data_IF_846629499758
#
_entry.id   IF_846629499758
#
_cell.length_a   1.000
_cell.length_b   1.000
_cell.length_c   1.000
_cell.angle_alpha   90.00
_cell.angle_beta   90.00
_cell.angle_gamma   90.00
#
_symmetry.space_group_name_H-M   'P 1'
#
loop_
_entity.id
_entity.type
_entity.pdbx_description
1 polymer ?
#
# COMPACT_ATOMS: atom_id res chain seq x y z
N UNK A 1 1.53 -6.06 14.08
CA UNK A 1 1.15 -4.92 13.71
C UNK A 1 2.60 -3.99 14.54
N UNK A 2 3.14 -2.74 13.81
CA UNK A 2 3.76 -1.93 14.42
C UNK A 2 2.71 -1.05 14.84
N UNK A 3 3.65 -0.97 16.41
CA UNK A 3 3.25 0.55 16.80
C UNK A 3 3.14 1.76 16.32
N UNK A 4 4.03 2.20 15.40
CA UNK A 4 4.47 3.53 15.46
C UNK A 4 3.17 4.45 14.61
N UNK A 5 2.08 3.87 14.05
CA UNK A 5 0.81 4.60 13.53
C UNK A 5 -0.42 4.31 14.72
N UNK A 6 -0.24 3.34 14.78
CA UNK A 6 -2.01 2.86 15.71
C UNK A 6 -2.04 3.82 17.00
N UNK A 7 -0.19 3.99 18.04
CA UNK A 7 -0.32 4.74 18.94
C UNK A 7 -0.64 5.80 18.61
N UNK A 8 -0.30 6.75 18.14
CA UNK A 8 -0.97 7.88 17.75
C UNK A 8 -1.99 7.97 17.23
N UNK A 9 -2.92 7.17 16.55
CA UNK A 9 -4.32 7.20 16.35
C UNK A 9 -5.17 7.05 17.37
N UNK A 10 -4.67 6.27 18.23
CA UNK A 10 -5.37 5.75 20.07
C UNK A 10 -5.22 7.19 20.30
N UNK A 11 -4.07 7.86 20.92
CA UNK A 11 -3.68 9.31 21.22
C UNK A 11 -4.70 10.39 20.73
N UNK A 12 -4.97 10.36 19.36
CA UNK A 12 -5.99 11.58 18.76
C UNK A 12 -7.22 11.15 18.93
N UNK A 13 -7.41 10.06 19.24
CA UNK A 13 -8.87 9.37 19.75
C UNK A 13 -9.24 9.58 20.79
N UNK A 14 -8.64 9.63 21.78
CA UNK A 14 -8.63 9.74 23.75
C UNK A 14 -8.50 11.25 23.32
N UNK A 15 -7.31 11.80 22.60
CA UNK A 15 -7.61 13.35 22.76
C UNK A 15 -9.15 14.67 22.49
N UNK A 16 -9.78 13.69 21.14
CA UNK A 16 -10.58 14.73 20.85
C UNK A 16 -12.06 13.68 21.92
N UNK A 17 -11.76 12.80 22.50
CA UNK A 17 -13.03 11.92 23.25
C UNK A 17 -13.99 11.37 22.31
N UNK A 18 -14.05 10.55 21.32
CA UNK A 18 -14.31 10.16 20.65
C UNK A 18 -15.10 8.44 21.24
N UNK A 19 -15.98 8.54 21.26
CA UNK A 19 -16.52 7.25 21.71
C UNK A 19 -17.44 6.21 21.36
N UNK A 20 -18.12 7.24 19.87
CA UNK A 20 -18.76 6.41 19.02
C UNK A 20 -18.03 5.67 17.67
N UNK A 21 -18.37 4.55 17.94
CA UNK A 21 -17.86 3.71 16.76
C UNK A 21 -17.36 4.33 15.33
N UNK A 22 -18.12 4.83 14.96
CA UNK A 22 -18.28 5.66 13.65
C UNK A 22 -17.71 6.42 13.43
N UNK A 23 -17.69 7.73 14.50
CA UNK A 23 -16.78 8.73 14.82
C UNK A 23 -15.09 8.71 14.49
N UNK A 24 -14.94 6.90 15.53
CA UNK A 24 -13.56 6.67 15.34
C UNK A 24 -13.12 6.43 13.83
N UNK A 25 -14.08 5.50 13.61
CA UNK A 25 -13.45 4.97 12.06
C UNK A 25 -13.21 6.19 10.91
N UNK A 26 -14.23 7.38 11.17
CA UNK A 26 -14.05 8.50 10.22
C UNK A 26 -13.34 9.39 10.65
N UNK A 27 -12.62 9.31 11.79
CA UNK A 27 -11.25 10.06 12.16
C UNK A 27 -9.85 9.35 12.12
N UNK A 28 -9.79 8.18 11.97
CA UNK A 28 -9.07 7.81 11.60
C UNK A 28 -8.72 7.32 10.27
N UNK A 29 -10.03 6.80 9.43
CA UNK A 29 -10.04 7.24 8.10
C UNK A 29 -9.22 8.75 7.40
N UNK A 30 -9.55 9.54 7.85
CA UNK A 30 -9.31 11.19 7.70
C UNK A 30 -7.46 11.50 7.86
N UNK A 31 -7.07 10.40 9.37
CA UNK A 31 -5.96 10.56 9.18
C UNK A 31 -4.92 10.10 8.96
N UNK A 32 -5.17 8.93 7.64
CA UNK A 32 -4.69 7.83 7.46
C UNK A 32 -4.00 8.59 5.90
N UNK A 33 -5.72 9.50 5.60
CA UNK A 33 -5.76 9.78 4.19
C UNK A 33 -4.68 10.93 3.97
N UNK A 34 -4.80 11.79 5.16
CA UNK A 34 -3.93 13.93 5.52
C UNK A 34 -2.61 13.11 5.30
N UNK A 35 -2.16 11.88 6.51
CA UNK A 35 -0.91 11.29 6.36
C UNK A 35 -0.25 10.82 4.85
N UNK A 36 -1.12 10.16 4.26
CA UNK A 36 -0.55 9.96 3.04
C UNK A 36 -0.31 11.30 1.91
N UNK A 37 -1.04 12.23 2.18
CA UNK A 37 -1.43 13.15 1.13
C UNK A 37 0.04 13.93 1.19
N UNK A 38 0.31 14.23 2.77
CA UNK A 38 1.83 14.89 3.46
C UNK A 38 2.71 14.17 2.88
N UNK A 39 2.74 12.80 2.72
CA UNK A 39 3.82 12.06 2.11
C UNK A 39 4.23 11.86 0.86
N UNK A 40 2.95 12.43 0.08
CA UNK A 40 2.88 12.32 -1.14
C UNK A 40 3.35 13.73 -1.75
N UNK A 41 3.59 14.74 -1.16
CA UNK A 41 4.24 16.19 -0.97
C UNK A 41 5.70 15.74 -0.70
N UNK A 42 6.17 15.29 0.08
CA UNK A 42 7.38 14.83 0.19
C UNK A 42 8.19 14.10 -0.90
N UNK A 43 7.15 13.41 -1.60
CA UNK A 43 7.63 12.70 -2.80
C UNK A 43 8.29 13.73 -3.91
N UNK A 44 6.99 14.66 -4.26
CA UNK A 44 7.56 15.38 -4.79
C UNK A 44 8.64 16.62 -4.27
N UNK A 45 8.93 17.16 -3.21
CA UNK A 45 10.26 17.56 -2.86
C UNK A 45 11.24 16.40 -2.91
N UNK A 46 11.49 15.50 -2.87
CA UNK A 46 12.30 13.84 -3.06
C UNK A 46 12.39 14.34 -4.52
N UNK A 47 11.56 14.38 -5.80
CA UNK A 47 11.94 14.40 -6.79
C UNK A 47 12.38 15.54 -7.73
N UNK A 48 12.02 16.70 -6.58
CA UNK A 48 12.86 18.12 -7.22
C UNK A 48 14.08 17.72 -6.77
N UNK A 49 14.52 17.30 -5.76
CA UNK A 49 16.33 16.99 -5.26
C UNK A 49 16.73 16.31 -6.59
N UNK A 50 16.38 15.33 -6.42
CA UNK A 50 17.03 14.50 -7.12
C UNK A 50 17.40 14.73 -9.13
N UNK A 51 15.96 15.50 -9.36
CA UNK A 51 15.80 15.53 -10.86
C UNK A 51 16.23 17.29 -11.28
N UNK A 52 16.05 17.79 -10.12
CA UNK A 52 16.16 19.34 -10.33
C UNK A 52 14.93 19.92 -11.40
N UNK A 53 13.86 19.28 -11.59
CA UNK A 53 12.85 19.72 -13.18
C UNK A 53 11.49 19.84 -12.14
N UNK A 54 11.41 21.33 -11.68
CA UNK A 54 9.86 21.37 -11.21
C UNK A 54 8.57 20.75 -11.99
N UNK A 55 8.53 20.39 -13.33
CA UNK A 55 7.60 20.02 -13.68
C UNK A 55 7.60 17.86 -13.85
N UNK A 56 9.15 17.70 -13.96
CA UNK A 56 8.83 16.27 -13.40
C UNK A 56 9.19 15.71 -12.26
N UNK A 57 9.41 16.78 -11.29
CA UNK A 57 8.59 16.63 -9.88
C UNK A 57 7.00 16.13 -9.64
N UNK A 58 6.46 17.41 -10.22
CA UNK A 58 5.07 17.20 -10.15
C UNK A 58 4.49 16.27 -10.68
N UNK A 59 5.07 15.95 -12.10
CA UNK A 59 4.61 14.45 -12.79
C UNK A 59 4.74 13.60 -11.49
N UNK A 60 6.20 13.68 -11.03
CA UNK A 60 6.25 12.38 -9.99
C UNK A 60 4.79 12.55 -8.40
N UNK A 61 4.92 13.31 -7.86
CA UNK A 61 3.67 13.84 -7.16
C UNK A 61 2.12 12.94 -7.71
N UNK A 62 1.63 13.81 -8.98
CA UNK A 62 0.72 13.16 -9.59
C UNK A 62 0.61 11.98 -9.78
N UNK A 63 2.07 10.84 -10.08
CA UNK A 63 1.79 9.71 -10.10
C UNK A 63 1.56 8.71 -9.23
N UNK A 64 2.27 9.57 -8.04
CA UNK A 64 2.07 8.91 -6.34
C UNK A 64 0.60 8.87 -6.15
N UNK A 65 -0.29 9.87 -6.40
CA UNK A 65 -1.66 10.14 -6.03
C UNK A 65 -2.83 9.48 -6.98
N UNK A 66 -2.67 9.65 -8.05
CA UNK A 66 -2.84 8.86 -9.36
C UNK A 66 -3.06 7.60 -9.17
N UNK A 67 -2.74 6.66 -8.45
CA UNK A 67 -2.62 5.22 -8.64
C UNK A 67 -3.58 4.40 -7.89
N UNK A 68 -5.02 4.48 -8.82
CA UNK A 68 -6.36 3.81 -8.03
C UNK A 68 -6.14 3.33 -6.53
N UNK A 69 -5.34 2.17 -6.81
CA UNK A 69 -5.86 1.23 -5.45
C UNK A 69 -5.42 2.08 -4.51
N UNK A 70 -3.82 2.36 -4.14
CA UNK A 70 -3.18 2.83 -3.16
C UNK A 70 -3.67 4.38 -2.67
N UNK A 71 -4.37 5.18 -3.57
CA UNK A 71 -5.67 6.32 -3.49
C UNK A 71 -6.46 6.01 -2.36
N UNK A 72 -7.44 4.97 -2.85
CA UNK A 72 -8.09 4.12 -2.17
C UNK A 72 -8.22 3.59 -0.62
N UNK A 73 -6.94 3.11 -0.29
CA UNK A 73 -6.53 2.32 0.65
C UNK A 73 -5.90 3.36 1.66
N UNK A 74 -5.76 4.84 1.12
CA UNK A 74 -4.98 5.90 1.82
C UNK A 74 -6.14 6.25 2.61
N UNK A 75 -7.42 5.90 2.19
CA UNK A 75 -8.62 6.03 3.25
C UNK A 75 -8.90 4.96 4.51
N UNK A 76 -8.40 3.92 4.63
CA UNK A 76 -9.15 2.86 5.61
C UNK A 76 -7.94 2.22 5.61
N UNK A 77 -6.99 1.59 5.21
CA UNK A 77 -5.62 1.01 5.14
C UNK A 77 -4.76 2.05 6.10
N UNK A 78 -4.90 1.53 7.71
CA UNK A 78 -3.91 2.13 8.68
C UNK A 78 -2.63 1.55 8.90
N UNK A 79 -2.50 0.21 8.14
CA UNK A 79 -1.09 -0.53 8.09
C UNK A 79 -0.34 -0.17 6.82
N UNK A 80 -0.58 -0.73 5.56
CA UNK A 80 0.34 -0.78 4.37
C UNK A 80 0.53 0.92 4.08
N UNK A 81 -0.15 1.76 4.07
CA UNK A 81 -0.07 3.22 3.37
C UNK A 81 0.68 3.90 4.77
N UNK A 82 0.11 3.53 6.07
CA UNK A 82 1.32 4.20 6.67
C UNK A 82 2.73 4.25 6.35
N UNK A 83 3.04 3.03 6.60
CA UNK A 83 4.35 2.64 5.89
C UNK A 83 4.65 2.73 4.93
N UNK A 84 4.20 2.67 3.78
CA UNK A 84 4.72 3.65 2.17
C UNK A 84 4.88 4.97 2.84
N UNK A 85 4.21 6.08 3.37
CA UNK A 85 4.01 7.33 3.76
C UNK A 85 5.11 7.56 4.69
N UNK A 86 5.61 6.79 5.55
CA UNK A 86 6.82 7.10 6.75
C UNK A 86 7.98 6.67 5.73
N UNK A 87 8.11 5.36 4.62
CA UNK A 87 9.54 5.03 3.96
C UNK A 87 9.59 5.75 2.90
N UNK A 88 8.45 6.93 2.51
CA UNK A 88 8.70 7.81 1.75
C UNK A 88 9.10 9.37 2.17
N UNK A 89 8.53 9.36 3.10
CA UNK A 89 9.75 10.74 4.38
C UNK A 89 10.81 10.19 4.48
N UNK A 90 11.31 8.81 4.86
CA UNK A 90 12.69 8.78 5.30
C UNK A 90 13.52 8.76 4.07
N UNK A 91 12.65 8.21 2.37
CA UNK A 91 13.41 7.97 1.57
C UNK A 91 14.13 9.80 1.15
N UNK A 92 12.73 10.95 1.37
CA UNK A 92 13.83 12.43 1.34
C UNK A 92 14.23 12.61 2.47
N UNK A 93 14.52 12.75 3.51
CA UNK A 93 15.37 12.73 4.71
C UNK A 93 16.48 12.18 4.30
N UNK A 94 16.51 10.69 4.22
CA UNK A 94 17.89 10.21 3.80
C UNK A 94 18.65 11.06 2.25
N UNK A 95 17.81 11.42 1.22
CA UNK A 95 18.57 12.19 0.24
C UNK A 95 19.27 13.33 0.68
N UNK A 96 17.82 14.12 1.47
CA UNK A 96 18.68 15.27 2.19
C UNK A 96 20.20 15.09 2.79
N UNK A 97 19.97 13.93 3.63
CA UNK A 97 21.34 13.54 4.38
C UNK A 97 22.81 13.45 3.55
N UNK A 98 22.36 13.62 2.35
CA UNK A 98 23.45 13.01 1.77
C UNK A 98 23.91 14.34 0.67
N UNK A 99 22.75 15.07 0.53
CA UNK A 99 23.05 16.18 -0.08
C UNK A 99 23.45 17.29 0.55
N UNK A 100 23.34 17.06 2.14
CA UNK A 100 23.78 17.79 3.59
C UNK A 100 25.49 17.76 3.55
N UNK A 101 25.98 18.68 4.24
CA UNK A 101 26.96 18.28 5.04
C UNK A 101 26.96 18.16 6.66
N UNK A 102 25.32 18.53 7.14
CA UNK A 102 25.30 18.80 8.78
C UNK A 102 24.96 17.25 8.50
N UNK A 103 25.40 17.06 10.47
CA UNK A 103 24.92 15.93 10.90
C UNK A 103 23.59 15.41 11.16
N UNK A 104 23.00 16.48 11.94
CA UNK A 104 21.76 16.56 12.28
C UNK A 104 20.61 15.66 11.02
N UNK A 105 21.29 16.27 10.12
CA UNK A 105 20.42 15.37 8.91
C UNK A 105 20.94 13.80 9.16
N UNK A 106 21.48 12.87 9.45
CA UNK A 106 21.89 11.93 9.54
C UNK A 106 21.05 10.82 10.73
N UNK A 107 21.30 11.94 11.69
CA UNK A 107 20.21 11.72 12.86
C UNK A 107 18.95 11.51 12.69
N UNK A 108 18.26 12.66 12.00
CA UNK A 108 17.08 13.10 11.26
C UNK A 108 16.54 11.77 10.35
N UNK A 109 17.45 11.20 9.29
CA UNK A 109 17.27 9.63 8.85
C UNK A 109 17.17 8.98 9.24
N UNK A 110 18.31 8.60 10.50
CA UNK A 110 18.21 7.68 11.58
C UNK A 110 17.03 7.28 12.04
N UNK A 111 16.35 8.44 12.70
CA UNK A 111 15.11 8.39 13.01
C UNK A 111 13.75 8.03 12.12
N UNK A 112 13.93 8.90 10.66
CA UNK A 112 12.64 8.69 9.79
C UNK A 112 13.09 6.65 9.40
N UNK A 113 13.75 6.21 9.61
CA UNK A 113 14.25 5.13 9.28
C UNK A 113 13.63 4.36 10.07
N UNK A 114 13.94 4.23 11.14
CA UNK A 114 13.42 3.73 12.67
C UNK A 114 11.95 3.93 13.07
N UNK A 115 11.14 5.26 12.28
CA UNK A 115 9.90 5.47 12.66
C UNK A 115 9.55 4.45 11.58
N UNK A 116 9.35 4.57 10.08
CA UNK A 116 8.72 3.63 9.73
C UNK A 116 9.18 2.21 9.58
N UNK A 117 9.86 1.94 10.15
CA UNK A 117 10.61 0.32 11.02
C UNK A 117 9.47 0.19 12.21
N UNK A 118 9.01 0.83 12.85
CA UNK A 118 8.34 0.68 14.17
C UNK A 118 7.10 0.73 13.79
N UNK A 119 6.24 1.04 12.04
CA UNK A 119 4.87 0.54 11.78
C UNK A 119 5.29 -0.66 11.17
N UNK A 120 6.44 -1.07 10.30
CA UNK A 120 6.77 -2.20 9.80
C UNK A 120 7.65 -2.74 9.78
N UNK A 121 8.35 -4.06 10.57
CA UNK A 121 9.43 -3.91 10.69
C UNK A 121 10.60 -4.40 9.27
N UNK A 122 10.11 -4.32 8.05
CA UNK A 122 10.64 -4.82 6.63
C UNK A 122 10.79 -2.94 6.19
N UNK A 123 10.83 -1.97 7.12
CA UNK A 123 11.48 -0.66 6.58
C UNK A 123 12.93 -0.96 6.91
N UNK A 124 13.38 -1.73 7.89
CA UNK A 124 15.10 -1.98 7.89
C UNK A 124 15.48 -2.00 6.72
N UNK A 125 14.73 -2.64 5.28
CA UNK A 125 15.23 -2.53 3.94
C UNK A 125 16.26 -1.29 3.39
N UNK A 126 15.24 -0.05 3.74
CA UNK A 126 16.00 0.70 3.90
C UNK A 126 17.40 1.08 4.49
N UNK A 127 17.47 0.74 5.73
CA UNK A 127 18.28 0.85 6.31
C UNK A 127 19.81 0.26 5.83
N UNK A 128 19.87 -0.89 5.19
CA UNK A 128 20.36 -1.82 4.59
C UNK A 128 20.91 -0.80 3.15
N UNK A 129 19.96 -0.20 2.18
CA UNK A 129 20.23 0.54 1.45
C UNK A 129 21.39 1.61 1.92
N UNK A 130 20.44 2.59 2.85
CA UNK A 130 21.51 4.00 3.01
C UNK A 130 22.37 3.52 3.84
N UNK A 131 22.78 2.15 4.41
CA UNK A 131 24.31 1.93 4.85
C UNK A 131 24.98 1.35 3.52
N UNK A 132 25.01 0.80 2.45
CA UNK A 132 25.56 0.94 1.51
C UNK A 132 25.87 1.95 1.17
N UNK A 133 25.12 2.94 1.25
CA UNK A 133 24.92 4.21 0.50
C UNK A 133 26.39 4.77 1.45
N UNK A 134 26.30 5.00 2.43
CA UNK A 134 27.75 5.18 3.72
C UNK A 134 28.94 4.49 3.47
N UNK A 135 28.68 2.91 3.42
CA UNK A 135 29.79 2.33 2.86
C UNK A 135 30.40 2.76 1.04
N UNK A 136 29.56 2.85 0.29
CA UNK A 136 30.59 3.53 -0.77
C UNK A 136 31.26 4.94 -0.82
N UNK A 137 30.38 5.44 0.42
CA UNK A 137 31.21 6.54 0.61
C UNK A 137 32.64 6.64 1.31
N UNK A 138 33.01 5.81 2.07
CA UNK A 138 33.79 5.46 2.66
C UNK A 138 34.94 5.18 1.50
N UNK A 139 34.71 4.24 0.97
CA UNK A 139 35.81 3.78 -0.43
C UNK A 139 35.97 4.49 -1.31
N UNK A 140 35.12 5.57 -2.07
CA UNK A 140 35.02 7.00 -3.12
C UNK A 140 35.63 8.37 -2.78
N UNK A 141 36.38 8.07 -1.70
CA UNK A 141 37.11 9.07 -0.85
C UNK A 141 35.93 10.41 -0.81
N UNK A 142 34.64 10.51 -0.96
CA UNK A 142 33.84 11.66 -0.72
C UNK A 142 34.19 11.93 0.68
N UNK A 143 34.35 12.05 1.80
CA UNK A 143 34.87 12.43 3.08
C UNK A 143 36.12 11.93 3.45
N UNK A 144 36.84 11.96 4.62
CA UNK A 144 37.23 11.53 5.86
C UNK A 144 37.03 10.32 6.39
N UNK A 145 37.49 9.15 6.59
CA UNK A 145 37.05 7.85 7.05
C UNK A 145 36.16 8.80 8.35
N UNK A 146 36.79 9.34 8.91
CA UNK A 146 36.26 9.97 10.73
C UNK A 146 35.14 10.74 10.57
N UNK A 147 34.69 11.48 9.10
CA UNK A 147 33.17 12.14 8.72
C UNK A 147 32.46 11.15 8.39
N UNK A 148 32.43 10.17 8.10
CA UNK A 148 31.70 8.59 7.52
C UNK A 148 31.22 8.13 8.64
N UNK A 149 32.51 8.08 9.27
CA UNK A 149 32.17 7.24 11.03
C UNK A 149 31.24 8.00 11.74
N UNK A 150 31.48 9.21 11.71
CA UNK A 150 30.57 10.32 12.74
C UNK A 150 28.98 10.18 12.03
N UNK A 151 28.92 9.87 10.81
CA UNK A 151 27.69 10.46 9.76
C UNK A 151 26.96 8.49 10.58
N UNK A 152 27.51 7.43 10.16
CA UNK A 152 27.31 6.26 10.67
C UNK A 152 26.74 6.34 11.96
N UNK A 153 27.24 6.73 13.07
CA UNK A 153 27.32 6.30 14.76
C UNK A 153 26.02 7.45 14.40
N UNK A 154 25.71 8.37 14.03
CA UNK A 154 24.82 9.64 14.40
C UNK A 154 23.66 8.82 13.78
N UNK A 155 23.45 8.28 12.75
CA UNK A 155 22.42 7.80 11.91
C UNK A 155 21.80 6.51 13.02
N UNK A 156 22.88 6.01 13.38
CA UNK A 156 22.04 4.80 14.19
C UNK A 156 22.15 4.95 15.64
N UNK A 157 22.44 6.63 16.03
CA UNK A 157 22.26 7.14 17.35
C UNK A 157 20.21 7.22 17.17
N UNK A 158 20.18 7.93 16.03
CA UNK A 158 18.63 8.50 15.68
C UNK A 158 17.92 7.23 15.38
N UNK A 159 18.37 6.23 15.03
CA UNK A 159 17.59 4.69 14.63
C UNK A 159 17.44 4.47 16.13
N UNK A 160 18.40 4.26 16.53
CA UNK A 160 18.14 3.28 17.87
C UNK A 160 16.85 4.17 18.74
N UNK A 161 17.19 5.53 19.35
CA UNK A 161 16.50 6.71 19.90
C UNK A 161 14.70 6.17 19.62
N UNK A 162 14.66 6.63 18.31
CA UNK A 162 12.98 6.95 17.80
C UNK A 162 13.12 4.89 17.67
N UNK A 163 13.58 4.21 17.35
CA UNK A 163 13.17 2.59 17.37
C UNK A 163 12.47 2.29 18.90
N UNK A 164 13.03 2.62 20.11
CA UNK A 164 12.64 2.55 21.39
C UNK A 164 11.80 2.90 21.54
N UNK A 165 11.90 4.35 21.29
CA UNK A 165 10.39 5.12 21.76
C UNK A 165 8.90 4.79 20.98
N UNK A 166 8.79 4.85 19.72
CA UNK A 166 8.08 4.22 18.79
C UNK A 166 7.54 2.80 19.14
N UNK A 167 8.27 2.00 19.49
CA UNK A 167 7.91 0.72 19.37
C UNK A 167 8.21 -0.07 21.33
N UNK A 168 6.88 0.34 21.82
CA UNK A 168 6.55 -0.07 22.89
C UNK A 168 6.76 -1.69 23.53
N UNK A 169 7.00 -2.87 22.87
CA UNK A 169 7.29 -3.95 22.61
C UNK A 169 8.83 -3.86 23.21
N UNK A 170 9.75 -3.06 22.81
CA UNK A 170 11.38 -3.01 22.92
C UNK A 170 11.65 -2.55 24.06
N UNK A 171 10.52 -1.84 24.98
CA UNK A 171 10.74 -1.23 26.25
C UNK A 171 10.89 -2.24 27.83
N UNK A 172 10.85 -3.48 27.18
CA UNK A 172 10.60 -4.69 28.23
C UNK A 172 12.34 -5.53 27.79
N UNK A 173 12.23 -5.86 26.61
CA UNK A 173 13.49 -6.78 26.01
C UNK A 173 13.90 -6.05 24.38
N UNK A 174 14.68 -4.80 24.45
CA UNK A 174 14.75 -4.78 22.75
C UNK A 174 15.64 -5.56 21.42
N UNK A 175 16.66 -6.10 21.97
CA UNK A 175 16.98 -6.87 21.29
C UNK A 175 16.22 -7.85 21.16
N UNK A 176 15.49 -9.21 21.98
CA UNK A 176 14.87 -10.02 21.59
C UNK A 176 13.38 -9.55 21.63
N UNK A 177 12.68 -8.76 21.67
CA UNK A 177 11.77 -8.34 21.45
C UNK A 177 11.48 -7.79 19.76
N UNK A 178 12.81 -7.68 19.12
CA UNK A 178 13.22 -7.38 18.21
C UNK A 178 12.93 -8.20 17.11
N UNK A 179 13.83 -9.24 17.36
CA UNK A 179 14.26 -10.94 16.62
C UNK A 179 12.76 -11.62 17.06
N UNK A 180 11.87 -11.73 18.01
CA UNK A 180 11.38 -12.09 17.58
C UNK A 180 10.07 -11.55 16.90
N UNK A 181 9.96 -10.37 16.40
CA UNK A 181 9.63 -9.65 15.86
C UNK A 181 9.39 -9.77 14.17
N UNK A 182 10.74 -9.94 13.96
CA UNK A 182 11.17 -10.52 12.74
C UNK A 182 10.35 -12.11 12.38
N UNK A 183 10.88 -12.89 13.47
CA UNK A 183 10.41 -14.17 13.35
C UNK A 183 8.83 -14.54 13.08
N UNK A 184 8.36 -13.57 13.82
CA UNK A 184 6.26 -13.48 13.78
C UNK A 184 5.76 -13.29 11.78
N UNK A 185 7.24 -12.40 11.75
CA UNK A 185 6.35 -12.19 10.47
C UNK A 185 6.19 -13.72 9.39
N UNK A 186 7.28 -14.90 9.88
CA UNK A 186 7.39 -15.92 9.59
C UNK A 186 6.14 -17.02 9.73
N UNK A 187 5.16 -16.92 10.55
CA UNK A 187 4.34 -17.61 11.34
C UNK A 187 2.90 -17.00 11.56
N UNK A 188 2.65 -15.64 10.77
CA UNK A 188 1.05 -15.98 10.78
C UNK A 188 0.48 -16.50 10.13
N UNK A 189 -0.36 -17.20 10.51
CA UNK A 189 -1.59 -18.17 9.83
C UNK A 189 -2.76 -17.12 9.44
N UNK A 190 -2.95 -16.71 8.10
CA UNK A 190 -4.40 -16.11 7.90
C UNK A 190 -5.44 -17.44 7.65
N UNK A 191 -4.92 -18.74 7.24
CA UNK A 191 -5.79 -19.53 7.05
C UNK A 191 -6.87 -19.24 5.88
N UNK A 192 -6.85 -18.54 5.03
CA UNK A 192 -7.78 -18.04 4.25
C UNK A 192 -7.42 -19.14 3.15
N UNK A 193 -8.35 -18.75 1.70
CA UNK A 193 -7.97 -18.92 0.54
C UNK A 193 -8.08 -18.01 -0.39
N UNK A 194 -6.94 -17.85 -0.99
CA UNK A 194 -6.49 -16.57 -2.40
C UNK A 194 -6.67 -17.32 -3.63
N UNK A 195 -7.45 -16.79 -4.23
CA UNK A 195 -7.84 -16.69 -5.90
C UNK A 195 -6.96 -15.90 -6.94
N UNK A 196 -6.56 -16.72 -7.95
CA UNK A 196 -5.56 -16.21 -8.28
C UNK A 196 -5.34 -16.95 -9.64
N UNK A 197 -5.81 -16.15 -11.03
CA UNK A 197 -5.91 -16.75 -12.69
C UNK A 197 -7.07 -18.09 -12.71
N UNK A 198 -7.95 -17.76 -11.50
CA UNK A 198 -8.99 -18.53 -11.79
C UNK A 198 -9.30 -20.23 -10.86
N UNK A 199 -7.75 -20.01 -10.24
CA UNK A 199 -7.15 -20.98 -9.36
C UNK A 199 -7.26 -20.56 -7.78
N UNK A 200 -7.65 -21.61 -6.92
CA UNK A 200 -7.22 -21.13 -5.50
C UNK A 200 -5.92 -22.06 -4.91
N UNK A 201 -5.79 -20.73 -3.85
CA UNK A 201 -4.52 -21.19 -3.11
C UNK A 201 -4.40 -20.59 -1.75
N UNK A 202 -2.96 -21.17 -1.20
CA UNK A 202 -2.72 -20.72 0.74
C UNK A 202 -1.88 -19.80 0.41
N UNK A 203 -2.04 -18.50 1.70
CA UNK A 203 -1.07 -17.78 1.66
C UNK A 203 0.36 -18.30 1.29
N UNK A 204 0.99 -19.30 1.87
CA UNK A 204 2.31 -20.20 1.98
C UNK A 204 2.22 -20.72 0.30
N UNK A 205 1.38 -20.90 -0.81
CA UNK A 205 1.59 -21.83 -1.75
C UNK A 205 1.31 -21.18 -3.25
N UNK A 206 1.62 -19.79 -2.88
CA UNK A 206 1.28 -19.16 -4.32
C UNK A 206 2.25 -18.99 -5.41
N UNK A 207 1.93 -19.35 -6.60
CA UNK A 207 2.91 -19.01 -7.91
C UNK A 207 3.85 -17.59 -7.88
N UNK A 208 5.52 -17.94 -8.01
CA UNK A 208 6.01 -17.19 -8.07
C UNK A 208 5.27 -15.65 -9.39
N UNK A 209 4.51 -16.11 -9.78
CA UNK A 209 4.29 -15.04 -10.88
C UNK A 209 3.07 -14.16 -10.33
N UNK A 210 2.75 -14.39 -8.85
CA UNK A 210 1.48 -13.87 -8.09
C UNK A 210 1.95 -12.29 -8.12
N UNK A 211 2.81 -11.79 -7.36
CA UNK A 211 3.15 -10.49 -6.58
C UNK A 211 3.47 -9.68 -8.06
N UNK A 212 4.49 -9.92 -9.14
CA UNK A 212 4.52 -9.79 -10.38
C UNK A 212 3.39 -9.59 -11.18
N UNK A 213 2.51 -10.60 -11.09
CA UNK A 213 1.08 -10.27 -11.93
C UNK A 213 -0.06 -9.20 -11.14
N UNK A 214 0.14 -9.42 -9.50
CA UNK A 214 -0.74 -8.06 -8.91
C UNK A 214 -0.12 -6.74 -8.93
N UNK A 215 1.46 -6.67 -9.25
CA UNK A 215 1.86 -5.19 -9.62
C UNK A 215 1.87 -5.01 -10.45
N UNK A 216 1.49 -5.68 -11.68
CA UNK A 216 1.25 -5.20 -13.22
C UNK A 216 0.32 -5.39 -13.88
N UNK A 217 -0.85 -5.41 -13.07
CA UNK A 217 -2.58 -5.38 -13.67
C UNK A 217 -3.05 -4.34 -12.69
N UNK A 218 -2.57 -4.16 -11.28
CA UNK A 218 -3.53 -2.75 -10.53
C UNK A 218 -2.58 -1.82 -10.61
N UNK A 219 -1.70 -1.41 -11.56
CA UNK A 219 -1.21 -0.41 -11.88
C UNK A 219 -1.02 0.25 -13.29
N UNK A 220 -1.49 1.58 -13.59
CA UNK A 220 -1.74 2.18 -14.89
C UNK A 220 -0.88 1.84 -15.50
N UNK A 221 -0.97 1.70 -16.79
CA UNK A 221 0.07 1.33 -18.20
C UNK A 221 1.32 2.11 -18.01
N UNK A 222 1.26 3.48 -18.29
CA UNK A 222 2.35 4.92 -18.31
C UNK A 222 3.17 4.22 -17.04
N UNK A 223 2.07 4.82 -16.36
CA UNK A 223 3.51 4.14 -14.43
C UNK A 223 4.34 3.17 -14.73
N UNK A 224 3.78 1.80 -15.39
CA UNK A 224 3.91 0.84 -14.72
C UNK A 224 5.28 0.25 -16.08
N UNK A 225 4.73 0.74 -17.38
CA UNK A 225 6.37 1.39 -18.80
C UNK A 225 7.34 2.03 -18.32
N UNK A 226 7.16 2.97 -18.20
CA UNK A 226 8.25 4.11 -17.63
C UNK A 226 8.63 3.74 -16.40
N UNK A 227 8.14 2.69 -15.43
CA UNK A 227 9.14 2.19 -14.40
C UNK A 227 10.24 1.34 -14.98
N UNK A 228 9.28 0.22 -15.33
CA UNK A 228 10.37 -0.74 -16.19
C UNK A 228 11.61 0.00 -16.63
N UNK A 229 11.04 0.33 -17.92
CA UNK A 229 12.27 1.26 -18.83
C UNK A 229 13.26 2.02 -18.00
N UNK A 230 12.61 2.49 -16.13
CA UNK A 230 13.73 3.01 -15.97
C UNK A 230 14.79 2.32 -15.38
N UNK A 231 14.48 1.31 -14.67
CA UNK A 231 15.31 -0.20 -14.05
C UNK A 231 15.78 -0.19 -15.27
N UNK A 232 15.29 -0.71 -16.35
CA UNK A 232 16.47 -1.33 -17.49
C UNK A 232 17.52 -0.09 -17.86
N UNK A 233 17.15 0.87 -17.83
CA UNK A 233 18.19 1.96 -18.27
C UNK A 233 19.14 2.29 -17.41
N UNK A 234 18.47 2.68 -16.02
CA UNK A 234 18.97 2.63 -15.04
C UNK A 234 20.35 1.77 -15.10
N UNK A 235 20.01 0.30 -15.31
CA UNK A 235 20.89 -0.75 -14.84
C UNK A 235 22.21 -0.74 -16.62
N UNK A 236 21.63 -0.46 -17.65
CA UNK A 236 22.33 -0.21 -18.73
C UNK A 236 23.70 0.80 -18.48
N UNK A 237 23.32 2.07 -17.78
CA UNK A 237 23.86 3.10 -17.69
C UNK A 237 24.98 2.99 -16.69
N UNK A 238 24.78 2.17 -15.91
CA UNK A 238 25.72 1.48 -14.67
C UNK A 238 26.48 0.54 -15.35
N UNK A 239 26.28 -0.58 -16.04
CA UNK A 239 27.29 -1.63 -16.56
C UNK A 239 28.13 -0.71 -17.51
N UNK A 240 27.87 0.18 -18.42
CA UNK A 240 28.67 1.18 -19.32
C UNK A 240 29.43 1.71 -18.17
N UNK A 241 29.37 2.45 -17.24
CA UNK A 241 29.71 3.67 -16.25
C UNK A 241 29.41 3.62 -15.10
N UNK A 242 30.50 2.49 -14.20
CA UNK A 242 30.06 1.89 -12.85
C UNK A 242 30.70 3.40 -12.20
N UNK A 243 31.62 3.58 -12.33
CA UNK A 243 32.43 4.97 -11.85
C UNK A 243 31.29 6.24 -11.35
N UNK A 244 30.84 6.38 -12.43
CA UNK A 244 29.61 7.58 -12.17
C UNK A 244 28.63 7.60 -11.16
N UNK A 245 28.14 6.07 -11.21
CA UNK A 245 27.11 6.19 -10.43
C UNK A 245 27.79 6.10 -8.76
N UNK A 246 28.77 5.16 -8.72
CA UNK A 246 29.71 5.08 -7.41
C UNK A 246 30.10 6.41 -6.94
N UNK A 247 30.38 7.24 -7.86
CA UNK A 247 30.82 8.97 -7.74
C UNK A 247 29.35 10.43 -7.64
N UNK A 248 28.50 9.55 -8.58
CA UNK A 248 27.57 10.75 -8.55
C UNK A 248 26.30 10.71 -7.37
N UNK A 249 26.21 11.50 -6.34
CA UNK A 249 24.83 11.09 -4.77
C UNK A 249 23.65 10.72 -5.34
N UNK A 250 22.92 11.20 -6.63
CA UNK A 250 21.92 11.06 -7.20
C UNK A 250 22.10 9.73 -7.93
N UNK A 251 22.84 9.56 -9.27
CA UNK A 251 23.30 8.10 -9.81
C UNK A 251 23.11 7.20 -8.81
N UNK A 252 24.27 7.16 -7.54
CA UNK A 252 23.97 6.29 -6.39
C UNK A 252 22.55 5.77 -6.16
N UNK A 253 22.01 7.13 -5.38
CA UNK A 253 20.55 7.21 -4.52
C UNK A 253 19.94 6.49 -5.36
N UNK A 254 19.89 6.51 -6.66
CA UNK A 254 19.06 5.97 -7.44
C UNK A 254 19.12 4.30 -8.27
N UNK A 255 20.39 3.86 -8.11
CA UNK A 255 20.90 2.53 -7.26
C UNK A 255 20.40 1.58 -6.42
N UNK A 256 20.42 2.62 -5.28
CA UNK A 256 20.13 1.99 -4.31
C UNK A 256 18.05 1.78 -3.70
N UNK A 257 17.73 2.54 -5.08
CA UNK A 257 16.21 2.43 -4.89
C UNK A 257 16.20 1.01 -5.89
N UNK A 258 16.88 0.41 -6.63
CA UNK A 258 16.56 -0.45 -7.71
C UNK A 258 16.57 -1.57 -6.48
N UNK A 259 17.90 -1.63 -5.51
CA UNK A 259 17.97 -2.74 -5.03
C UNK A 259 16.66 -2.79 -3.47
N UNK A 260 16.73 -1.56 -3.39
CA UNK A 260 15.58 -1.68 -2.02
C UNK A 260 14.26 -1.95 -3.06
N UNK A 261 13.73 -1.64 -4.29
CA UNK A 261 12.76 -1.90 -5.03
C UNK A 261 12.66 -3.90 -5.23
N UNK A 262 13.53 -4.32 -5.45
CA UNK A 262 13.72 -5.93 -5.08
C UNK A 262 14.44 -6.70 -4.32
N UNK A 263 14.93 -5.93 -3.54
CA UNK A 263 15.49 -6.61 -2.18
C UNK A 263 14.07 -7.17 -1.34
N UNK A 264 13.10 -6.51 -1.05
CA UNK A 264 11.98 -7.03 -0.32
C UNK A 264 11.04 -8.28 -1.38
N UNK A 265 10.70 -8.03 -2.28
CA UNK A 265 10.09 -9.25 -3.05
C UNK A 265 10.66 -10.76 -3.04
N UNK A 266 12.33 -10.34 -3.17
CA UNK A 266 12.81 -11.54 -3.04
C UNK A 266 13.29 -12.14 -1.78
N UNK A 267 13.53 -11.53 -0.85
CA UNK A 267 13.40 -11.92 0.50
C UNK A 267 11.78 -12.50 0.64
N UNK A 268 10.85 -11.95 0.42
CA UNK A 268 9.82 -12.53 0.68
C UNK A 268 9.48 -14.08 -0.01
N UNK A 269 9.99 -14.37 -1.03
CA UNK A 269 9.81 -15.39 -1.66
C UNK A 269 11.05 -16.32 -1.46
N UNK A 270 12.15 -15.85 -0.71
CA UNK A 270 13.07 -16.86 -0.32
C UNK A 270 12.97 -17.24 1.03
N UNK A 271 12.10 -16.44 1.56
CA UNK A 271 11.80 -16.76 3.01
C UNK A 271 10.34 -18.13 3.49
N UNK A 272 9.48 -17.66 2.30
CA UNK A 272 8.33 -18.65 2.14
C UNK A 272 7.35 -17.71 2.67
N UNK A 273 7.17 -16.31 2.78
CA UNK A 273 6.42 -15.43 3.88
C UNK A 273 5.20 -15.35 3.02
N UNK A 274 4.42 -15.37 4.33
CA UNK A 274 3.31 -15.20 4.03
C UNK A 274 2.85 -13.70 3.03
N UNK A 275 1.99 -14.12 1.78
CA UNK A 275 1.41 -13.33 0.82
C UNK A 275 -0.29 -13.07 1.09
N UNK A 276 -1.19 -12.07 1.17
CA UNK A 276 -2.39 -12.14 1.29
C UNK A 276 -3.12 -10.99 0.78
N UNK A 277 -3.98 -11.28 -0.27
CA UNK A 277 -5.13 -10.56 -0.52
C UNK A 277 -4.07 -10.27 -2.20
N UNK A 278 -3.57 -9.14 -2.12
CA UNK A 278 -2.43 -8.16 -3.69
C UNK A 278 -1.37 -8.08 -2.93
N UNK A 279 -0.37 -7.36 -3.73
CA UNK A 279 0.74 -6.72 -3.04
C UNK A 279 1.04 -5.50 -1.96
N UNK A 280 -0.36 -5.55 -1.47
CA UNK A 280 0.00 -4.39 -0.14
C UNK A 280 0.86 -4.22 0.42
N UNK A 281 1.10 -5.77 1.15
CA UNK A 281 2.63 -5.64 1.61
C UNK A 281 4.07 -5.29 1.39
N UNK A 282 3.88 -5.25 -0.04
CA UNK A 282 4.80 -4.45 -0.77
C UNK A 282 4.84 -2.59 -1.13
N UNK A 283 3.57 -1.80 -1.12
CA UNK A 283 2.86 -0.95 -1.19
C UNK A 283 4.24 -0.24 -0.95
N UNK A 284 4.94 -0.06 -0.11
CA UNK A 284 6.11 1.08 0.63
C UNK A 284 7.21 0.91 -1.09
N UNK A 285 7.46 0.14 -1.48
CA UNK A 285 8.32 -0.13 -2.68
C UNK A 285 7.43 0.96 -4.14
N UNK A 286 6.37 0.88 -3.55
CA UNK A 286 5.90 2.05 -4.80
C UNK A 286 6.73 3.26 -5.32
N UNK A 287 7.06 4.48 -4.23
CA UNK A 287 8.10 5.44 -4.27
C UNK A 287 8.86 5.48 -4.80
N UNK A 288 9.96 4.27 -4.82
CA UNK A 288 10.66 3.52 -5.47
C UNK A 288 10.77 3.66 -6.75
N UNK A 289 9.55 2.64 -7.24
CA UNK A 289 9.55 2.87 -8.98
C UNK A 289 9.12 4.18 -9.74
N UNK A 290 8.07 5.00 -8.61
CA UNK A 290 8.23 5.87 -9.02
C UNK A 290 9.29 6.95 -9.40
N UNK A 291 10.29 7.24 -8.62
CA UNK A 291 11.16 7.97 -8.88
C UNK A 291 12.09 7.08 -10.17
N UNK A 292 12.51 6.02 -10.45
CA UNK A 292 12.89 5.12 -11.22
C UNK A 292 11.85 5.17 -12.48
N UNK A 293 10.62 5.35 -12.45
CA UNK A 293 9.66 6.03 -13.88
C UNK A 293 10.36 7.20 -14.12
N UNK A 294 10.42 8.52 -13.49
CA UNK A 294 10.80 9.72 -13.58
C UNK A 294 12.36 9.82 -14.23
N UNK A 295 13.10 9.21 -13.94
CA UNK A 295 14.40 8.82 -14.81
C UNK A 295 14.28 8.47 -16.08
N UNK A 296 13.05 7.57 -16.36
CA UNK A 296 12.98 7.16 -17.86
C UNK A 296 12.29 8.64 -18.37
N UNK A 297 11.20 8.80 -17.78
CA UNK A 297 10.73 10.40 -18.11
C UNK A 297 11.77 11.40 -18.53
N UNK A 298 12.66 11.27 -17.82
CA UNK A 298 13.98 12.35 -18.15
C UNK A 298 14.57 11.88 -19.51
N UNK A 299 15.10 11.09 -19.44
CA UNK A 299 15.96 10.53 -20.23
C UNK A 299 14.87 10.16 -21.85
N UNK A 300 13.48 9.84 -22.17
CA UNK A 300 12.66 10.11 -22.59
C UNK A 300 12.72 11.24 -23.74
N UNK A 301 12.59 12.52 -22.25
CA UNK A 301 12.89 14.21 -23.09
C UNK A 301 13.76 14.32 -24.00
N UNK A 302 14.63 13.34 -23.60
CA UNK A 302 16.18 13.51 -24.77
C UNK A 302 15.73 13.15 -26.14
N UNK A 303 14.88 12.40 -26.44
CA UNK A 303 14.59 12.10 -27.84
C UNK A 303 12.78 12.05 -28.48
N UNK A 304 12.34 11.88 -27.34
CA UNK A 304 10.99 13.13 -27.78
C UNK A 304 10.84 14.37 -27.52
N UNK A 305 10.13 15.22 -28.61
CA UNK A 305 9.58 16.82 -27.57
C UNK A 305 8.64 16.65 -26.58
N UNK A 306 9.37 17.12 -25.28
CA UNK A 306 8.54 17.74 -24.10
C UNK A 306 6.69 17.11 -24.29
N UNK A 307 6.07 17.99 -25.59
CA UNK A 307 4.69 18.11 -25.76
C UNK A 307 4.16 16.68 -26.13
N UNK A 308 4.71 16.07 -26.81
CA UNK A 308 4.31 14.39 -26.67
C UNK A 308 4.49 13.55 -25.30
N UNK A 309 5.30 13.93 -24.86
CA UNK A 309 5.20 13.11 -23.26
C UNK A 309 3.82 13.24 -22.35
N UNK A 310 4.46 14.86 -22.06
CA UNK A 310 3.13 15.30 -21.31
C UNK A 310 1.85 14.76 -21.78
N UNK A 311 1.26 15.11 -23.30
CA UNK A 311 0.36 14.80 -23.84
C UNK A 311 0.09 13.06 -23.70
N UNK A 312 0.91 12.20 -23.47
CA UNK A 312 0.73 10.63 -23.33
C UNK A 312 0.32 10.32 -21.78
N UNK A 313 0.74 11.36 -21.04
CA UNK A 313 0.53 11.40 -19.49
C UNK A 313 -0.65 11.98 -19.24
N UNK A 314 -0.94 12.81 -19.94
CA UNK A 314 -2.42 13.53 -19.55
C UNK A 314 -3.37 12.78 -20.41
N UNK A 315 -3.52 12.15 -21.38
CA UNK A 315 -4.32 11.16 -21.75
C UNK A 315 -4.27 10.39 -20.83
N UNK A 316 -3.25 9.06 -20.04
CA UNK A 316 -3.39 8.22 -18.99
C UNK A 316 -4.13 8.58 -17.60
N UNK A 317 -3.81 9.77 -17.23
CA UNK A 317 -4.65 10.56 -16.16
C UNK A 317 -5.90 11.26 -16.57
N UNK A 318 -6.31 11.16 -17.25
CA UNK A 318 -7.81 11.70 -17.76
C UNK A 318 -8.53 10.16 -17.96
N UNK A 319 -7.68 9.40 -18.35
CA UNK A 319 -8.55 7.95 -18.23
C UNK A 319 -8.03 7.28 -16.44
N UNK A 320 -7.29 7.66 -16.32
CA UNK A 320 -7.51 7.50 -14.51
C UNK A 320 -8.72 8.30 -13.67
N UNK A 321 -8.50 9.87 -14.07
CA UNK A 321 -9.77 10.55 -13.49
C UNK A 321 -10.70 9.91 -13.53
N UNK A 322 -11.62 9.80 -14.93
CA UNK A 322 -12.69 9.34 -15.24
C UNK A 322 -12.75 8.22 -14.33
N UNK A 323 -11.94 6.66 -14.11
CA UNK A 323 -12.12 5.23 -13.16
C UNK A 323 -12.49 6.36 -12.00
N UNK A 324 -11.69 7.34 -11.25
CA UNK A 324 -11.73 7.89 -9.79
C UNK A 324 -13.50 8.49 -9.89
N UNK A 325 -13.86 9.00 -10.72
CA UNK A 325 -15.28 9.50 -10.99
C UNK A 325 -16.39 8.39 -10.89
N UNK A 326 -16.12 7.55 -12.12
CA UNK A 326 -17.42 6.48 -12.66
C UNK A 326 -17.09 5.40 -11.35
N UNK A 327 -15.80 5.12 -10.69
CA UNK A 327 -15.78 3.71 -9.96
C UNK A 327 -15.96 4.37 -8.12
N UNK A 328 -16.12 5.97 -7.65
CA UNK A 328 -16.48 6.35 -6.72
C UNK A 328 -17.04 5.76 -5.73
N UNK A 329 -16.93 5.13 -4.49
CA UNK A 329 -15.81 5.13 -3.46
C UNK A 329 -14.54 4.02 -3.91
N UNK A 330 -15.16 3.09 -5.03
CA UNK A 330 -14.37 1.93 -5.06
C UNK A 330 -12.93 1.78 -5.75
N UNK A 331 -12.04 2.56 -5.66
CA UNK A 331 -11.06 2.77 -6.92
C UNK A 331 -9.68 1.73 -6.23
N UNK A 332 -9.75 0.74 -5.40
CA UNK A 332 -9.12 -0.15 -4.24
C UNK A 332 -9.28 -1.07 -5.75
N UNK A 333 -10.17 -1.38 -6.16
CA UNK A 333 -10.34 -2.70 -7.01
C UNK A 333 -10.09 -2.33 -8.92
N UNK A 334 -9.10 -1.41 -8.77
CA UNK A 334 -8.88 -1.27 -10.11
C UNK A 334 -8.37 -2.40 -10.70
N UNK A 335 -8.39 -2.62 -12.29
CA UNK A 335 -7.49 -2.96 -13.30
C UNK A 335 -7.32 -2.53 -14.23
N UNK A 336 -6.20 -2.69 -14.93
CA UNK A 336 -5.33 -1.67 -15.83
C UNK A 336 -5.78 -2.95 -17.14
N UNK A 337 -5.85 -2.37 -18.84
CA UNK A 337 -6.12 -3.10 -19.61
C UNK A 337 -4.87 -4.22 -19.95
N UNK A 338 -4.12 -4.72 -19.38
CA UNK A 338 -3.47 -6.07 -19.55
C UNK A 338 -3.96 -7.23 -19.23
N UNK A 339 -5.02 -6.81 -18.83
CA UNK A 339 -6.47 -8.33 -18.28
C UNK A 339 -7.67 -7.93 -19.18
N UNK A 340 -8.27 -9.26 -19.27
CA UNK A 340 -9.42 -9.37 -19.99
C UNK A 340 -10.52 -8.71 -19.31
N UNK A 341 -11.41 -7.12 -19.81
CA UNK A 341 -12.82 -6.97 -19.07
C UNK A 341 -13.97 -7.45 -19.54
N UNK A 342 -13.74 -8.47 -19.80
CA UNK A 342 -15.33 -9.58 -19.69
C UNK A 342 -15.66 -9.57 -18.69
N UNK A 343 -17.19 -9.71 -18.44
CA UNK A 343 -18.04 -9.47 -17.67
C UNK A 343 -17.72 -10.50 -16.61
N UNK A 344 -17.45 -10.76 -15.34
CA UNK A 344 -17.14 -11.21 -14.05
C UNK A 344 -15.82 -11.93 -14.44
N UNK A 345 -15.26 -11.39 -15.12
CA UNK A 345 -13.47 -11.90 -15.02
C UNK A 345 -12.70 -11.24 -14.06
N UNK A 346 -12.90 -10.33 -13.36
CA UNK A 346 -11.73 -10.19 -12.25
C UNK A 346 -12.58 -10.58 -10.78
N UNK A 347 -13.78 -10.51 -10.32
CA UNK A 347 -14.58 -11.95 -9.33
C UNK A 347 -13.74 -13.02 -9.55
N UNK A 348 -13.92 -13.55 -10.89
CA UNK A 348 -13.76 -15.43 -11.05
C UNK A 348 -12.04 -15.53 -11.23
N UNK A 349 -11.34 -14.80 -11.07
CA UNK A 349 -10.16 -15.17 -11.49
C UNK A 349 -9.01 -14.04 -10.54
N UNK A 350 -9.23 -13.33 -9.45
CA UNK A 350 -8.75 -13.02 -8.45
C UNK A 350 -9.57 -12.63 -7.52
N UNK A 351 -9.24 -12.44 -6.16
CA UNK A 351 -9.36 -11.83 -4.88
C UNK A 351 -9.87 -10.00 -5.23
N UNK A 352 -11.13 -10.03 -5.71
CA UNK A 352 -10.90 -8.69 -6.45
C UNK A 352 -11.51 -7.69 -5.37
N UNK A 353 -12.42 -7.68 -4.64
CA UNK A 353 -13.04 -7.09 -3.95
C UNK A 353 -12.68 -7.63 -2.23
N UNK A 354 -11.40 -7.71 -1.84
CA UNK A 354 -11.14 -8.41 -0.74
C UNK A 354 -11.64 -7.79 0.52
N UNK A 355 -11.53 -6.31 0.50
CA UNK A 355 -11.29 -5.71 1.60
C UNK A 355 -12.68 -5.07 2.21
N UNK A 356 -14.22 -5.53 1.52
CA UNK A 356 -15.10 -5.34 1.66
C UNK A 356 -15.37 -3.85 2.08
N UNK A 357 -15.53 -2.53 1.31
CA UNK A 357 -15.76 -1.66 1.46
C UNK A 357 -16.99 -0.87 0.71
N UNK A 358 -17.73 -2.26 -0.13
CA UNK A 358 -18.87 -1.96 -0.50
C UNK A 358 -19.96 -2.66 0.68
N UNK A 359 -19.83 -3.24 1.73
CA UNK A 359 -20.54 -3.47 2.55
C UNK A 359 -21.27 -2.88 3.29
N UNK A 360 -20.67 -1.65 3.37
CA UNK A 360 -21.54 -0.47 3.94
C UNK A 360 -22.70 -0.04 3.29
N UNK A 361 -22.88 0.09 2.07
CA UNK A 361 -23.87 0.36 0.76
C UNK A 361 -24.94 -0.88 1.09
N UNK A 362 -23.90 -2.06 0.71
CA UNK A 362 -25.13 -2.48 0.53
C UNK A 362 -25.93 -2.82 1.64
N UNK A 363 -25.60 -2.44 2.53
CA UNK A 363 -26.20 -2.81 4.20
C UNK A 363 -27.43 -1.43 4.44
N UNK A 364 -26.93 -0.37 3.37
CA UNK A 364 -27.94 0.87 3.72
C UNK A 364 -28.85 0.40 2.38
N UNK A 365 -28.84 -0.33 2.01
CA UNK A 365 -29.54 -0.67 0.49
C UNK A 365 -30.78 -1.34 1.29
N UNK A 366 -30.21 -2.55 1.75
CA UNK A 366 -31.30 -3.45 2.32
C UNK A 366 -32.10 -2.40 3.80
N UNK A 367 -31.34 -1.96 4.35
CA UNK A 367 -32.12 -1.39 5.83
C UNK A 367 -33.05 -0.36 5.01
N UNK A 368 -33.17 0.55 3.88
CA UNK A 368 -33.86 1.13 3.18
C UNK A 368 -35.19 1.17 2.85
N UNK A 369 -35.34 -0.36 2.30
CA UNK A 369 -36.35 -1.30 1.83
C UNK A 369 -36.71 -2.94 2.76
N UNK A 370 -36.26 -3.02 3.45
CA UNK A 370 -36.50 -4.02 5.04
C UNK A 370 -37.29 -2.79 5.93
N UNK A 371 -38.60 -2.77 6.59
CA UNK A 371 -38.93 -2.06 7.76
C UNK A 371 -39.03 -2.87 8.78
N UNK A 372 -38.69 -4.19 9.14
CA UNK A 372 -38.20 -4.84 9.95
C UNK A 372 -37.26 -3.65 11.33
N UNK A 373 -37.84 -3.72 12.64
CA UNK A 373 -37.11 -3.85 13.44
C UNK A 373 -35.61 -4.07 13.61
N UNK A 374 -35.64 -5.14 13.17
CA UNK A 374 -34.23 -5.99 12.96
C UNK A 374 -34.35 -6.58 12.09
N UNK A 375 -32.78 -6.46 11.20
CA UNK A 375 -32.94 -7.21 9.93
C UNK A 375 -31.77 -8.14 10.19
N UNK A 376 -31.66 -8.96 10.16
CA UNK A 376 -30.64 -10.21 10.43
C UNK A 376 -29.62 -10.29 9.45
N UNK A 377 -28.67 -10.19 8.81
CA UNK A 377 -28.05 -10.25 7.80
C UNK A 377 -26.83 -11.62 7.91
N UNK A 378 -26.68 -12.58 7.04
CA UNK A 378 -25.71 -13.60 6.83
C UNK A 378 -24.19 -12.84 5.89
N UNK A 379 -23.11 -12.91 6.02
CA UNK A 379 -22.22 -12.78 5.24
C UNK A 379 -20.39 -12.84 5.84
N UNK A 380 -19.25 -12.74 5.29
CA UNK A 380 -18.01 -12.78 5.86
C UNK A 380 -18.24 -12.00 7.79
N UNK A 381 -18.12 -12.39 8.80
CA UNK A 381 -18.43 -11.91 9.98
C UNK A 381 -17.62 -10.10 9.85
N UNK A 382 -16.28 -10.50 10.12
CA UNK A 382 -15.61 -9.53 9.62
C UNK A 382 -15.96 -8.19 9.27
N UNK A 383 -16.49 -8.69 7.75
CA UNK A 383 -16.81 -7.65 6.90
C UNK A 383 -18.44 -7.14 6.94
N UNK A 384 -18.99 -7.56 7.41
CA UNK A 384 -20.41 -7.30 7.98
C UNK A 384 -20.60 -6.82 9.12
N UNK A 385 -19.57 -6.92 10.27
CA UNK A 385 -19.66 -6.13 11.62
C UNK A 385 -18.98 -4.63 11.49
N UNK A 386 -18.05 -4.71 11.11
CA UNK A 386 -17.36 -3.37 10.36
C UNK A 386 -18.11 -2.73 9.23
N UNK A 387 -19.56 -2.94 8.79
CA UNK A 387 -19.68 -2.21 7.65
C UNK A 387 -20.96 -1.80 8.96
N UNK A 388 -21.26 -2.51 9.84
CA UNK A 388 -22.74 -2.47 10.37
C UNK A 388 -21.75 -1.31 11.65
N UNK A 389 -20.81 -1.70 12.35
CA UNK A 389 -20.57 -0.70 13.18
C UNK A 389 -20.33 1.03 12.51
N UNK A 390 -19.90 1.36 11.38
CA UNK A 390 -19.91 1.94 10.31
C UNK A 390 -21.11 3.15 10.09
N UNK A 391 -21.97 1.91 10.47
CA UNK A 391 -23.75 3.19 9.94
C UNK A 391 -23.77 4.19 11.45
N UNK A 392 -25.04 5.22 10.89
CA UNK A 392 -25.49 5.84 11.82
C UNK A 392 -26.12 5.21 12.86
N UNK A 393 -26.31 5.17 14.03
CA UNK A 393 -26.82 4.82 15.20
C UNK A 393 -28.19 4.34 15.09
N UNK A 394 -29.36 4.84 14.64
CA UNK A 394 -30.63 4.41 14.60
C UNK A 394 -30.50 3.01 13.16
N UNK A 395 -29.13 3.30 12.46
CA UNK A 395 -28.95 2.10 11.25
C UNK A 395 -28.87 0.79 12.17
N UNK A 396 -27.47 1.12 12.88
CA UNK A 396 -26.68 0.67 13.71
C UNK A 396 -27.42 -0.72 14.02
N UNK A 397 -28.32 0.11 15.07
CA UNK A 397 -29.01 -0.99 15.94
C UNK A 397 -30.38 -1.68 15.43
N UNK A 398 -30.50 -2.04 13.93
CA UNK A 398 -31.61 -2.15 13.50
C UNK A 398 -30.84 -3.48 12.26
N UNK A 399 -29.31 -3.85 12.26
CA UNK A 399 -28.35 -4.49 11.69
C UNK A 399 -27.85 -5.23 12.59
N UNK A 400 -28.14 -6.71 12.37
CA UNK A 400 -27.42 -7.93 13.13
C UNK A 400 -26.94 -8.78 12.22
N UNK A 401 -25.84 -8.87 12.30
CA UNK A 401 -25.18 -10.31 11.92
C UNK A 401 -25.00 -11.52 12.72
N UNK A 402 -25.52 -12.24 12.02
CA UNK A 402 -26.11 -13.68 12.31
C UNK A 402 -24.90 -14.95 10.93
N UNK A 403 -25.13 -15.92 12.03
CA UNK A 403 -24.74 -17.10 11.55
C UNK A 403 -25.63 -17.72 10.04
N UNK A 404 -25.16 -18.48 9.40
CA UNK A 404 -26.23 -19.23 8.08
C UNK A 404 -27.26 -20.16 8.66
N UNK A 405 -27.16 -20.98 10.11
CA UNK A 405 -27.78 -21.51 10.57
C UNK A 405 -29.07 -20.86 12.05
N UNK A 406 -28.46 -19.47 11.52
CA UNK A 406 -29.32 -18.53 12.56
C UNK A 406 -30.30 -17.86 11.76
N UNK A 407 -31.17 -18.41 10.53
CA UNK A 407 -32.04 -17.82 10.00
C UNK A 407 -32.14 -16.80 9.35
N UNK A 408 -31.05 -16.21 8.59
CA UNK A 408 -30.49 -14.74 8.32
C UNK A 408 -32.01 -14.47 7.34
N UNK A 409 -32.14 -13.07 7.02
CA UNK A 409 -33.50 -12.49 6.22
C UNK A 409 -32.04 -12.30 4.68
N UNK A 410 -30.99 -11.61 4.80
CA UNK A 410 -30.38 -11.60 3.70
C UNK A 410 -28.86 -12.34 3.59
N UNK A 411 -28.08 -12.28 2.40
CA UNK A 411 -26.77 -12.96 2.26
C UNK A 411 -26.04 -11.88 1.61
N UNK A 412 -24.81 -11.19 2.04
CA UNK A 412 -24.39 -10.00 1.32
C UNK A 412 -23.08 -11.02 1.31
N UNK A 413 -22.63 -11.14 -0.09
CA UNK A 413 -21.46 -11.42 -0.46
C UNK A 413 -19.76 -10.62 -1.30
N UNK A 414 -19.14 -10.48 -1.22
CA UNK A 414 -18.43 -9.83 -2.04
C UNK A 414 -17.74 -11.38 -2.98
N UNK A 415 -17.87 -12.13 -2.52
CA UNK A 415 -17.37 -13.50 -3.39
C UNK A 415 -16.04 -13.85 -3.12
N UNK A 416 -15.53 -14.02 -1.78
CA UNK A 416 -14.54 -14.27 -1.48
C UNK A 416 -14.60 -15.62 -1.10
N UNK A 417 -13.51 -16.66 -1.81
CA UNK A 417 -13.65 -17.66 -1.48
C UNK A 417 -14.66 -18.30 -2.25
N UNK A 418 -15.52 -18.00 -3.06
CA UNK A 418 -16.54 -18.27 -3.50
C UNK A 418 -16.82 -17.75 -5.03
N UNK A 419 -16.40 -17.55 -5.99
CA UNK A 419 -16.10 -16.77 -7.05
C UNK A 419 -17.93 -16.92 -8.07
N UNK A 420 -18.42 -18.48 -7.58
CA UNK A 420 -19.50 -18.64 -8.06
C UNK A 420 -20.59 -17.94 -7.94
N UNK A 421 -21.75 -17.69 -9.25
CA UNK A 421 -23.26 -17.27 -8.44
C UNK A 421 -24.00 -18.57 -7.48
N UNK A 422 -24.57 -17.41 -6.74
CA UNK A 422 -25.30 -18.41 -5.98
C UNK A 422 -27.13 -18.66 -6.31
N UNK A 423 -27.40 -19.96 -5.99
CA UNK A 423 -28.73 -19.78 -6.56
C UNK A 423 -30.33 -19.55 -5.54
N UNK A 424 -29.58 -18.17 -5.18
CA UNK A 424 -30.34 -17.37 -4.37
C UNK A 424 -31.04 -15.85 -5.25
N UNK A 425 -32.12 -15.80 -4.53
CA UNK A 425 -33.08 -14.56 -5.53
C UNK A 425 -31.86 -12.96 -5.28
N UNK A 426 -31.28 -12.56 -6.44
CA UNK A 426 -30.45 -11.43 -6.35
C UNK A 426 -31.20 -9.91 -6.13
N UNK A 427 -31.22 -9.26 -4.98
CA UNK A 427 -31.75 -8.33 -5.11
C UNK A 427 -31.26 -6.86 -5.26
N UNK A 428 -29.82 -7.21 -5.04
CA UNK A 428 -28.82 -5.89 -5.41
C UNK A 428 -27.46 -6.36 -5.76
N UNK A 429 -26.68 -5.17 -6.36
CA UNK A 429 -25.69 -5.42 -6.79
C UNK A 429 -24.76 -4.36 -6.75
N UNK A 430 -23.54 -4.18 -6.91
CA UNK A 430 -22.77 -3.19 -7.53
C UNK A 430 -21.54 -3.44 -8.37
N UNK A 431 -21.08 -3.22 -9.57
CA UNK A 431 -20.34 -3.72 -10.73
C UNK A 431 -19.52 -2.67 -10.64
N UNK A 432 -17.81 -2.71 -10.51
CA UNK A 432 -16.55 -2.08 -11.43
C UNK A 432 -16.36 -3.21 -12.22
N UNK A 433 -15.89 -2.11 -13.40
CA UNK A 433 -15.23 -2.76 -14.47
C UNK A 433 -15.94 -3.84 -15.13
N UNK A 434 -17.34 -4.43 -15.17
CA UNK A 434 -18.20 -5.29 -15.47
C UNK A 434 -17.85 -6.77 -14.54
N UNK A 435 -16.94 -6.65 -13.30
CA UNK A 435 -17.32 -7.54 -12.38
C UNK A 435 -18.21 -6.98 -11.11
N UNK A 436 -18.75 -7.87 -10.58
CA UNK A 436 -19.05 -7.74 -9.29
C UNK A 436 -18.10 -7.50 -8.49
N UNK A 437 -18.74 -6.26 -7.43
CA UNK A 437 -17.66 -6.39 -6.01
C UNK A 437 -18.74 -6.60 -5.11
N UNK A 438 -19.92 -5.96 -4.84
CA UNK A 438 -20.84 -6.91 -3.58
C UNK A 438 -22.42 -7.14 -4.63
N UNK A 439 -22.64 -8.39 -3.71
CA UNK A 439 -23.99 -8.46 -3.85
C UNK A 439 -24.78 -8.86 -2.21
N UNK A 440 -26.67 -8.47 -2.40
CA UNK A 440 -27.08 -8.85 -1.60
C UNK A 440 -28.26 -9.49 -2.20
N UNK A 441 -28.58 -10.82 -1.47
CA UNK A 441 -29.61 -11.85 -1.65
C UNK A 441 -30.32 -12.27 -0.88
N UNK A 442 -31.78 -12.37 -1.10
CA UNK A 442 -32.81 -12.82 -0.16
C UNK A 442 -33.00 -14.17 0.66
N UNK A 443 -32.27 -14.44 1.65
CA UNK A 443 -32.69 -15.92 2.05
C UNK A 443 -33.92 -16.74 2.13
N UNK A 444 -34.28 -17.70 1.77
CA UNK A 444 -35.53 -18.56 2.24
C UNK A 444 -35.60 -18.65 3.40
N UNK A 445 -37.37 -18.55 3.46
CA UNK A 445 -37.49 -18.59 5.35
C UNK A 445 -37.70 -19.58 5.87
N UNK A 446 -37.44 -20.74 4.88
CA UNK A 446 -36.86 -22.06 5.54
C UNK A 446 -35.54 -22.49 4.90
N UNK A 447 -34.41 -23.36 5.59
CA UNK A 447 -33.46 -23.33 5.26
C UNK A 447 -33.40 -24.30 3.89
N UNK A 448 -32.50 -24.45 3.11
CA UNK A 448 -32.80 -25.44 1.72
C UNK A 448 -32.56 -27.04 2.53
N UNK A 449 -33.80 -27.97 2.40
CA UNK A 449 -33.50 -28.88 2.68
C UNK A 449 -32.15 -29.91 1.94
N UNK A 450 -30.96 -30.18 2.86
CA UNK A 450 -29.95 -30.56 2.50
C UNK A 450 -29.90 -31.63 1.04
#
# INVERSE_FOLDING_TARGET
MGPGFEVPLIILEKALQLTDSRTVYEARHLATHLYFLISAFCGYVLARGLFRAPALALLGYAILVFHPRIYAHSFFNSKDIPFLSAFLIAMLVCNIAVSGRWLHWYLAAGAAVAYASSIRVIGVTLTGGFMLYLLVDWFTSAGSTKATAMRVVTFFMGFAGVLYLCWPLLWRAPVTGFINSTYRLKTIPWGGVLLYKGASYTEKNLPAGYLPSWFSISMPELWLLTGLLGIIWLLINFLKQPAVFLKTPRDRMLLIYIICFFLPPVALAAMRAAVIDDWRHLYFIYPLFVMLALYAVERCAQYLKTGWLATLFAVQFAFVAQFFFTAHPYQQVYFNFLVPHRAEYFRTNYDYEYWGCAYREALLYILAHDTAAQVRVYGLEDLVKNAITCLPPNSRNRAVHVWKDERPDYFITNFRGHPEDFPLPELYKIKVQNSTVVAVYKMPASPPVQ
#
